data_IF_815549787064
#
_entry.id   IF_815549787064
#
_cell.length_a   1.000
_cell.length_b   1.000
_cell.length_c   1.000
_cell.angle_alpha   90.00
_cell.angle_beta   90.00
_cell.angle_gamma   90.00
#
_symmetry.space_group_name_H-M   'P 1'
#
loop_
_entity.id
_entity.type
_entity.pdbx_description
1 polymer ?
#
# COMPACT_ATOMS: atom_id res chain seq x y z
N UNK A 1 -2.93 0.26 -18.15
CA UNK A 1 -3.94 -0.66 -18.92
C UNK A 1 -4.08 -2.03 -17.81
N UNK A 2 -3.73 -2.83 -17.56
CA UNK A 2 -4.23 -3.84 -16.35
C UNK A 2 -4.12 -3.17 -15.46
N UNK A 3 -3.57 -2.25 -14.28
CA UNK A 3 -3.83 -1.29 -13.40
C UNK A 3 -5.07 -0.87 -13.00
N UNK A 4 -5.83 0.05 -14.08
CA UNK A 4 -7.06 0.40 -14.02
C UNK A 4 -7.92 -0.64 -13.91
N UNK A 5 -7.84 -1.69 -14.97
CA UNK A 5 -9.00 -2.36 -15.22
C UNK A 5 -9.43 -3.20 -13.98
N UNK A 6 -8.39 -3.72 -13.07
CA UNK A 6 -8.25 -4.22 -11.49
C UNK A 6 -8.55 -3.42 -10.38
N UNK A 7 -8.45 -2.41 -10.61
CA UNK A 7 -9.22 -1.40 -9.97
C UNK A 7 -10.74 -1.28 -9.78
N UNK A 8 -11.16 -1.24 -11.21
CA UNK A 8 -12.57 -0.44 -11.01
C UNK A 8 -13.31 -2.05 -11.11
N UNK A 9 -12.35 -3.42 -11.58
CA UNK A 9 -13.38 -4.79 -11.07
C UNK A 9 -13.58 -4.86 -10.04
N UNK A 10 -12.77 -4.88 -9.41
CA UNK A 10 -12.23 -5.56 -7.81
C UNK A 10 -13.14 -4.67 -6.41
N UNK A 11 -12.76 -3.02 -6.99
CA UNK A 11 -12.64 -1.96 -5.91
C UNK A 11 -13.44 -1.72 -6.02
N UNK A 12 -14.89 -1.78 -4.91
CA UNK A 12 -15.28 -0.69 -4.48
C UNK A 12 -15.51 0.26 -3.71
N UNK A 13 -16.20 1.79 -3.35
CA UNK A 13 -15.52 2.88 -2.73
C UNK A 13 -16.22 2.45 -1.46
N UNK A 14 -16.56 1.33 -0.86
CA UNK A 14 -17.07 1.02 0.26
C UNK A 14 -16.17 0.04 0.74
N UNK A 15 -15.52 -0.23 -0.04
CA UNK A 15 -13.84 -1.32 0.50
C UNK A 15 -12.95 -0.77 1.11
N UNK A 16 -13.09 0.40 0.92
CA UNK A 16 -11.74 1.64 1.09
C UNK A 16 -11.92 2.05 2.29
N UNK A 17 -13.24 2.97 2.81
CA UNK A 17 -13.93 3.06 3.65
C UNK A 17 -13.75 1.67 4.91
N UNK A 18 -14.45 0.74 4.43
CA UNK A 18 -14.06 -0.83 5.62
C UNK A 18 -12.35 -0.82 5.73
N UNK A 19 -11.69 -0.73 4.99
CA UNK A 19 -10.35 -0.98 5.36
C UNK A 19 -9.84 -0.22 6.39
N UNK A 20 -10.22 1.28 5.84
CA UNK A 20 -9.46 2.04 6.66
C UNK A 20 -10.28 2.30 8.60
N UNK A 21 -11.19 1.56 8.40
CA UNK A 21 -12.64 1.19 9.68
C UNK A 21 -11.44 0.35 10.47
N UNK A 22 -10.70 -0.93 9.73
CA UNK A 22 -10.18 -2.09 10.08
C UNK A 22 -8.58 -1.29 10.66
N UNK A 23 -7.71 -0.36 9.92
CA UNK A 23 -6.86 -0.07 10.31
C UNK A 23 -7.06 0.36 11.27
N UNK A 24 -7.70 1.68 11.49
CA UNK A 24 -7.80 2.15 12.61
C UNK A 24 -7.82 1.36 14.17
N UNK A 25 -8.78 0.41 13.84
CA UNK A 25 -9.04 -0.62 15.13
C UNK A 25 -7.62 -1.18 15.55
N UNK A 26 -7.22 -1.50 14.50
CA UNK A 26 -5.93 -1.85 14.83
C UNK A 26 -4.94 -1.02 15.35
N UNK A 27 -4.78 -0.09 14.69
CA UNK A 27 -3.97 1.18 15.32
C UNK A 27 -4.64 1.30 16.91
N UNK A 28 -5.86 1.48 16.93
CA UNK A 28 -5.77 1.41 18.88
C UNK A 28 -5.50 0.26 19.20
N UNK A 29 -6.00 -0.89 19.34
CA UNK A 29 -5.36 -2.07 19.59
C UNK A 29 -3.69 -1.71 19.92
N UNK A 30 -2.89 -1.72 18.68
CA UNK A 30 -2.18 -2.17 19.04
C UNK A 30 -1.24 -0.73 19.99
N UNK A 31 -1.57 0.42 20.11
CA UNK A 31 -1.18 1.31 21.15
C UNK A 31 -1.96 0.90 22.51
N UNK A 32 -2.75 0.52 22.27
CA UNK A 32 -3.06 -0.10 23.90
C UNK A 32 -1.83 -0.85 24.35
N UNK A 33 -1.63 -2.07 23.63
CA UNK A 33 -0.96 -3.52 23.64
C UNK A 33 0.59 -2.64 24.08
N UNK A 34 1.09 -1.80 23.33
CA UNK A 34 2.06 -0.67 23.45
C UNK A 34 2.38 -0.27 25.14
N UNK A 35 1.52 0.09 25.59
CA UNK A 35 1.35 0.60 27.28
C UNK A 35 1.42 -0.11 28.22
N UNK A 36 0.46 -1.51 27.65
CA UNK A 36 1.12 -2.79 28.50
C UNK A 36 2.17 -3.13 28.78
N UNK A 37 3.38 -3.09 27.95
CA UNK A 37 4.92 -3.37 27.67
C UNK A 37 5.57 -3.28 28.96
N UNK A 38 5.77 -4.16 29.59
CA UNK A 38 6.67 -3.85 31.18
C UNK A 38 8.33 -3.65 30.72
N UNK A 39 8.10 -4.42 29.50
CA UNK A 39 9.89 -4.39 29.08
C UNK A 39 10.46 -3.24 28.98
N UNK A 40 9.39 -1.85 28.46
CA UNK A 40 9.76 -0.65 27.75
C UNK A 40 9.11 0.67 28.65
N UNK A 41 10.84 1.43 28.71
CA UNK A 41 10.92 2.39 29.47
C UNK A 41 9.21 3.46 29.00
N UNK A 42 8.63 4.10 30.23
CA UNK A 42 7.72 5.33 29.49
C UNK A 42 7.90 5.71 28.84
N UNK A 43 9.30 6.19 28.33
CA UNK A 43 9.95 7.64 27.46
C UNK A 43 10.09 6.73 26.04
N UNK A 44 10.29 5.21 26.09
CA UNK A 44 10.31 4.22 24.73
C UNK A 44 8.60 4.31 24.31
N UNK A 45 7.99 4.09 25.09
CA UNK A 45 6.40 4.15 24.53
C UNK A 45 5.89 5.17 24.10
N UNK A 46 6.00 5.97 24.62
CA UNK A 46 5.90 7.70 23.84
C UNK A 46 5.78 7.43 22.54
N UNK A 47 7.66 7.12 22.20
CA UNK A 47 8.19 7.79 20.67
C UNK A 47 8.06 6.08 19.92
N UNK A 48 7.51 5.29 20.40
CA UNK A 48 6.38 3.97 19.72
C UNK A 48 5.13 4.20 19.28
N UNK A 49 4.65 4.92 20.16
CA UNK A 49 3.16 5.93 20.19
C UNK A 49 3.14 7.30 19.24
N UNK A 50 3.66 7.83 18.95
CA UNK A 50 4.39 8.99 17.98
C UNK A 50 4.57 8.07 16.59
N UNK A 51 5.48 7.20 16.13
CA UNK A 51 5.45 6.66 15.46
C UNK A 51 4.31 5.94 14.70
N UNK A 52 3.60 5.18 15.79
CA UNK A 52 2.43 4.53 15.22
C UNK A 52 1.25 5.53 14.74
N UNK A 53 0.74 6.88 15.26
CA UNK A 53 0.12 7.49 15.16
C UNK A 53 0.38 8.59 13.32
N UNK A 54 1.90 8.37 13.49
CA UNK A 54 2.23 9.04 12.14
C UNK A 54 2.14 7.69 10.87
N UNK A 55 1.66 6.59 11.00
CA UNK A 55 1.72 6.21 9.75
C UNK A 55 0.45 6.70 9.03
N UNK A 56 1.67 6.68 7.26
CA UNK A 56 0.34 6.60 5.99
C UNK A 56 -0.04 5.74 5.74
N UNK A 57 -1.71 6.09 5.38
CA UNK A 57 -1.87 4.61 4.45
C UNK A 57 -2.11 4.75 3.12
N UNK A 58 -2.19 4.10 2.44
CA UNK A 58 -2.23 3.53 1.07
C UNK A 58 -3.33 2.58 0.47
N UNK A 59 -4.41 2.69 0.11
CA UNK A 59 -5.48 1.38 0.08
C UNK A 59 -5.82 1.61 -1.13
N UNK A 60 -5.92 0.47 -1.88
CA UNK A 60 -6.53 0.37 -3.07
C UNK A 60 -5.30 0.72 -3.98
N UNK A 61 -5.27 2.35 -4.65
CA UNK A 61 -4.98 2.44 -6.12
C UNK A 61 -4.31 4.00 -5.28
N UNK A 62 -3.52 4.63 -6.49
CA UNK A 62 -2.88 5.84 -6.49
C UNK A 62 -3.80 6.62 -6.47
N UNK A 63 -3.99 8.12 -6.03
CA UNK A 63 -4.85 8.85 -6.63
C UNK A 63 -4.10 9.85 -7.98
N UNK A 64 -2.75 9.77 -8.09
CA UNK A 64 -1.97 10.31 -9.24
C UNK A 64 -1.25 8.85 -10.13
N UNK A 65 -2.06 8.52 -11.10
CA UNK A 65 -0.76 7.73 -12.09
C UNK A 65 0.42 8.01 -12.75
N UNK A 66 1.00 7.86 -12.96
CA UNK A 66 2.42 7.73 -13.54
C UNK A 66 1.90 7.65 -14.80
N UNK A 67 2.58 8.52 -15.76
CA UNK A 67 2.42 9.02 -17.06
C UNK A 67 3.52 7.81 -18.04
N UNK A 68 2.73 7.45 -19.08
CA UNK A 68 3.24 6.58 -19.62
C UNK A 68 3.29 6.98 -20.96
N UNK A 69 2.89 8.28 -21.80
CA UNK A 69 2.99 8.64 -22.63
C UNK A 69 4.13 8.64 -23.83
N UNK A 70 5.11 8.97 -22.88
CA UNK A 70 6.54 8.32 -23.98
C UNK A 70 6.80 6.96 -24.00
N UNK A 71 6.21 6.07 -23.34
CA UNK A 71 6.48 4.93 -24.04
C UNK A 71 5.53 4.17 -25.51
N UNK A 72 6.11 4.17 -26.74
CA UNK A 72 6.13 3.50 -27.16
C UNK A 72 5.64 1.81 -27.75
N UNK A 73 4.39 1.43 -27.64
CA UNK A 73 4.12 -0.13 -28.02
C UNK A 73 4.05 -0.83 -29.32
N UNK A 74 4.85 -1.80 -29.57
CA UNK A 74 4.38 -2.30 -31.16
C UNK A 74 4.23 -3.53 -30.97
N UNK A 75 3.32 -4.19 -31.49
CA UNK A 75 2.52 -5.98 -30.65
C UNK A 75 3.39 -6.63 -31.65
N UNK A 76 4.32 -6.13 -33.02
CA UNK A 76 5.12 -7.26 -33.40
C UNK A 76 6.55 -6.97 -32.99
N UNK A 77 6.90 -6.46 -32.10
CA UNK A 77 8.36 -6.22 -31.38
C UNK A 77 8.58 -5.93 -30.08
N UNK A 78 8.32 -7.20 -29.99
CA UNK A 78 8.96 -7.22 -28.06
C UNK A 78 9.97 -6.93 -27.46
N UNK A 79 11.29 -7.02 -27.84
CA UNK A 79 12.15 -6.57 -27.45
C UNK A 79 12.49 -5.36 -27.38
N UNK A 80 12.09 -4.49 -28.59
CA UNK A 80 12.23 -2.89 -28.18
C UNK A 80 11.22 -2.79 -27.13
N UNK A 81 10.06 -2.90 -27.49
CA UNK A 81 9.09 -2.64 -26.16
C UNK A 81 9.43 -2.64 -24.72
N UNK A 82 10.39 -4.06 -24.61
CA UNK A 82 11.42 -4.34 -23.06
C UNK A 82 12.64 -3.31 -23.11
N UNK A 83 12.93 -2.73 -24.04
CA UNK A 83 13.99 -1.70 -24.10
C UNK A 83 13.04 -0.54 -23.76
N UNK A 84 12.42 0.18 -24.51
CA UNK A 84 10.95 1.14 -23.94
C UNK A 84 10.89 1.46 -22.84
N UNK A 85 10.40 -0.01 -22.23
CA UNK A 85 9.86 0.28 -20.68
C UNK A 85 10.50 0.35 -19.78
N UNK A 86 12.12 -0.38 -20.23
CA UNK A 86 13.36 -0.01 -19.16
C UNK A 86 13.67 1.18 -19.21
N UNK A 87 13.81 1.75 -20.30
CA UNK A 87 14.23 3.47 -20.36
C UNK A 87 13.77 4.29 -20.01
N UNK A 88 11.90 4.14 -20.05
CA UNK A 88 11.42 4.71 -19.40
C UNK A 88 11.08 5.04 -17.54
N UNK A 89 11.53 3.78 -17.36
CA UNK A 89 11.92 3.13 -15.42
C UNK A 89 12.87 3.96 -15.17
N UNK A 90 14.12 4.08 -16.38
CA UNK A 90 15.22 4.70 -15.54
C UNK A 90 15.40 6.00 -15.44
N UNK A 91 15.02 6.58 -16.99
CA UNK A 91 14.66 8.01 -16.88
C UNK A 91 13.62 8.71 -15.92
N UNK A 92 12.64 7.87 -15.46
CA UNK A 92 11.68 8.02 -14.19
C UNK A 92 12.13 8.53 -13.02
N UNK A 93 13.03 7.33 -12.82
CA UNK A 93 14.26 7.23 -11.66
C UNK A 93 14.90 8.30 -11.36
N UNK A 94 15.63 8.94 -12.95
CA UNK A 94 16.25 9.92 -13.22
C UNK A 94 15.96 11.36 -12.64
N UNK A 95 14.58 11.50 -13.00
CA UNK A 95 14.40 12.49 -13.02
C UNK A 95 13.87 12.73 -11.75
N UNK A 96 13.69 12.10 -10.37
CA UNK A 96 13.24 12.03 -8.89
C UNK A 96 14.39 12.46 -8.77
N UNK A 97 16.01 12.77 -8.99
CA UNK A 97 17.31 12.98 -8.28
C UNK A 97 17.56 14.54 -8.05
N UNK A 98 17.81 15.08 -6.84
CA UNK A 98 17.73 16.24 -6.56
C UNK A 98 15.95 17.01 -6.10
N UNK A 99 15.41 16.49 -6.19
CA UNK A 99 14.13 16.86 -5.51
C UNK A 99 13.55 15.71 -4.42
N UNK A 100 12.56 17.10 -3.59
CA UNK A 100 12.30 16.46 -2.82
C UNK A 100 11.17 14.75 -2.52
N UNK A 101 11.04 14.13 -1.52
CA UNK A 101 10.73 12.73 -1.75
C UNK A 101 9.87 13.37 -1.93
N UNK A 102 8.69 12.36 -3.23
CA UNK A 102 7.11 12.10 -3.86
C UNK A 102 6.92 11.15 -2.79
N UNK A 103 5.88 11.58 -1.59
CA UNK A 103 5.25 10.45 -0.44
C UNK A 103 3.96 9.88 -1.49
N UNK A 104 3.37 10.60 -2.05
CA UNK A 104 2.49 10.06 -3.10
C UNK A 104 2.70 8.86 -4.01
N UNK A 105 3.59 8.94 -4.30
CA UNK A 105 4.21 6.91 -4.97
C UNK A 105 4.12 6.14 -4.24
N UNK A 106 3.69 5.10 -4.78
CA UNK A 106 3.58 3.70 -4.25
C UNK A 106 4.55 3.09 -4.90
N UNK A 107 5.08 1.77 -3.69
CA UNK A 107 6.43 0.99 -4.38
C UNK A 107 5.57 -0.24 -4.90
N UNK A 108 4.47 -0.23 -5.04
CA UNK A 108 4.31 -1.35 -5.30
C UNK A 108 2.93 -1.14 -7.05
N UNK A 109 2.22 -1.91 -7.22
CA UNK A 109 0.91 -1.60 -8.30
C UNK A 109 0.25 -2.07 -7.87
N UNK A 110 -1.37 -1.67 -8.09
CA UNK A 110 -2.76 -2.03 -7.34
C UNK A 110 -3.27 -3.44 -7.44
N UNK A 111 -2.48 -3.99 -8.61
CA UNK A 111 -2.75 -5.12 -9.26
C UNK A 111 -2.01 -6.23 -8.36
N UNK A 112 -0.75 -6.00 -7.17
CA UNK A 112 0.12 -6.53 -7.06
C UNK A 112 -0.93 -7.15 -5.27
N UNK A 113 -1.19 -8.89 -5.37
CA UNK A 113 -1.57 -9.84 -4.54
C UNK A 113 -0.42 -9.90 -3.00
N UNK A 114 -0.39 -8.45 -2.25
CA UNK A 114 0.55 -8.64 -1.34
C UNK A 114 0.17 -7.35 -0.58
N UNK A 115 0.62 -6.99 0.74
CA UNK A 115 1.43 -5.69 1.06
C UNK A 115 2.42 -5.67 2.00
N UNK A 116 2.66 -4.31 1.80
CA UNK A 116 4.16 -3.71 2.46
C UNK A 116 4.22 -2.25 3.36
N UNK A 117 4.93 -2.21 4.04
CA UNK A 117 5.24 -1.31 5.05
C UNK A 117 6.87 -0.50 4.55
N UNK A 118 6.84 0.70 4.69
CA UNK A 118 8.12 1.43 3.97
C UNK A 118 8.66 2.07 4.81
N UNK A 119 9.25 1.79 5.76
CA UNK A 119 10.28 2.28 6.99
C UNK A 119 10.88 3.67 6.78
N UNK A 120 11.19 3.96 5.67
CA UNK A 120 11.74 5.40 5.02
C UNK A 120 10.42 6.69 5.06
N UNK A 121 9.27 6.48 4.65
CA UNK A 121 8.13 7.14 4.74
C UNK A 121 7.04 6.75 6.02
N UNK A 122 7.33 5.88 6.52
CA UNK A 122 6.28 5.15 7.49
C UNK A 122 5.12 5.11 6.89
N UNK A 123 5.00 4.50 6.16
CA UNK A 123 3.84 3.98 5.53
C UNK A 123 3.36 2.40 5.56
N UNK A 124 1.72 2.40 5.65
CA UNK A 124 1.72 0.98 4.68
C UNK A 124 0.71 1.03 3.17
N UNK A 125 0.85 0.05 2.38
CA UNK A 125 0.57 0.03 1.61
C UNK A 125 -0.42 -1.73 1.16
N UNK A 126 -1.42 -1.37 0.70
CA UNK A 126 -2.75 -2.06 0.69
C UNK A 126 -3.11 -2.02 -0.97
N UNK A 127 -2.53 -2.89 -2.02
CA UNK A 127 -3.25 -2.61 -3.22
C UNK A 127 -4.44 -3.57 -3.25
N UNK A 128 -5.27 -2.61 -4.30
CA UNK A 128 -6.66 -3.19 -4.55
C UNK A 128 -6.43 -4.61 -4.64
N UNK A 129 -5.46 -5.54 -5.11
CA UNK A 129 -5.85 -7.24 -5.78
C UNK A 129 -5.55 -7.71 -4.46
N UNK A 130 -5.15 -6.87 -3.23
CA UNK A 130 -5.05 -8.02 -2.20
C UNK A 130 -7.08 -8.31 -1.04
N UNK A 131 -7.49 -6.67 -1.63
CA UNK A 131 -8.38 -6.62 -0.91
C UNK A 131 -9.70 -7.59 -1.68
N UNK A 132 -9.62 -8.91 -1.48
CA UNK A 132 -10.54 -9.45 -2.07
C UNK A 132 -10.57 -11.05 -1.35
N UNK A 133 -11.78 -11.75 -1.43
CA UNK A 133 -12.02 -12.94 -0.76
C UNK A 133 -10.38 -14.01 -1.17
N UNK A 134 -9.78 -14.54 0.19
CA UNK A 134 -10.66 -14.88 1.64
C UNK A 134 -9.65 -13.68 2.79
N UNK A 135 -9.15 -12.87 1.97
CA UNK A 135 -8.00 -12.39 2.56
C UNK A 135 -8.88 -10.53 3.53
N UNK A 136 -10.05 -10.40 2.25
CA UNK A 136 -10.80 -9.33 2.68
C UNK A 136 -12.45 -8.96 1.91
N UNK A 137 -13.42 -9.28 2.60
CA UNK A 137 -14.52 -8.99 2.29
C UNK A 137 -15.96 -7.92 2.64
N UNK A 138 -15.72 -7.33 2.31
CA UNK A 138 -16.75 -5.92 3.09
C UNK A 138 -18.09 -6.29 3.42
N UNK A 139 -18.41 -7.30 3.12
CA UNK A 139 -19.62 -7.53 3.40
C UNK A 139 -19.63 -8.93 4.62
N UNK A 140 -18.54 -9.32 4.65
CA UNK A 140 -18.53 -10.47 5.74
C UNK A 140 -18.28 -10.22 6.96
N UNK A 141 -18.42 -10.81 7.95
CA UNK A 141 -18.12 -11.01 9.07
C UNK A 141 -16.77 -10.31 9.79
N UNK A 142 -16.59 -9.63 10.70
CA UNK A 142 -15.49 -8.97 10.97
C UNK A 142 -14.06 -9.90 11.38
N UNK A 143 -14.48 -11.14 11.89
CA UNK A 143 -13.59 -12.02 12.42
C UNK A 143 -12.79 -12.96 11.15
N UNK A 144 -13.41 -12.64 9.82
CA UNK A 144 -12.68 -13.02 8.48
C UNK A 144 -12.08 -12.01 8.00
N UNK A 145 -12.18 -10.84 8.35
CA UNK A 145 -11.57 -9.85 8.21
C UNK A 145 -9.87 -9.19 8.72
N UNK A 146 -10.53 -9.24 10.03
CA UNK A 146 -9.39 -9.54 10.84
C UNK A 146 -8.20 -10.49 10.50
N UNK A 147 -8.97 -11.74 10.78
CA UNK A 147 -7.44 -12.93 10.31
C UNK A 147 -7.54 -12.78 9.44
N UNK A 148 -7.46 -12.09 8.21
CA UNK A 148 -6.80 -11.97 7.01
C UNK A 148 -5.67 -10.79 6.74
N UNK A 149 -6.71 -9.70 6.99
CA UNK A 149 -5.85 -8.59 6.71
C UNK A 149 -4.67 -8.01 8.17
N UNK A 150 -4.98 -9.10 9.17
CA UNK A 150 -4.22 -8.46 10.30
C UNK A 150 -2.90 -9.66 10.45
N UNK A 151 -3.16 -11.00 9.53
CA UNK A 151 -2.14 -11.43 9.40
C UNK A 151 -1.18 -10.96 8.54
N UNK A 152 -1.84 -10.29 7.33
CA UNK A 152 -0.68 -9.40 5.93
C UNK A 152 0.19 -8.09 6.84
N UNK A 153 -0.31 -7.89 8.20
CA UNK A 153 0.34 -6.20 8.68
C UNK A 153 1.08 -7.22 9.51
N UNK A 154 0.71 -7.49 10.47
CA UNK A 154 1.79 -8.33 11.33
C UNK A 154 3.52 -9.10 10.99
N UNK A 155 3.30 -9.36 9.56
CA UNK A 155 4.44 -10.01 9.00
C UNK A 155 5.20 -9.08 8.19
N UNK A 156 5.15 -7.73 8.16
CA UNK A 156 5.90 -7.03 7.36
C UNK A 156 6.63 -5.44 8.34
#
# INVERSE_FOLDING_TARGET
MLRTIVCREIFSAGSEKRMDELISNLTKAFAKRIQQLDWMSDATKKTAEEKLNAISRKIGYPDKWRDYSKVNIDKKKYFENTIACNRDNFEFQLSQLGKPVDKTLWITTPATVNAFYNPYLNDINFPAAILQYPMFDKDADDAVNYGGIEWSLAMN
#
